data_IF_006723235768
#
_entry.id   IF_006723235768
#
_cell.length_a   1.000
_cell.length_b   1.000
_cell.length_c   1.000
_cell.angle_alpha   90.00
_cell.angle_beta   90.00
_cell.angle_gamma   90.00
#
_symmetry.space_group_name_H-M   'P 1'
#
loop_
_entity.id
_entity.type
_entity.pdbx_description
1 polymer ?
#
# COMPACT_ATOMS: atom_id res chain seq x y z
N UNK A 1 -10.32 -7.21 -56.37
CA UNK A 1 -9.26 -8.01 -57.50
C UNK A 1 -8.08 -6.89 -56.89
N UNK A 2 -6.84 -7.21 -57.91
CA UNK A 2 -5.95 -6.83 -57.41
C UNK A 2 -5.36 -6.82 -55.67
N UNK A 3 -4.94 -8.09 -55.62
CA UNK A 3 -3.36 -8.48 -56.16
C UNK A 3 -2.45 -7.71 -56.22
N UNK A 4 -1.07 -8.14 -55.32
CA UNK A 4 0.21 -7.57 -54.74
C UNK A 4 1.46 -8.36 -56.19
N UNK A 5 2.57 -7.17 -56.56
CA UNK A 5 3.41 -7.96 -57.06
C UNK A 5 4.18 -7.22 -56.87
N UNK A 6 5.91 -7.53 -56.42
CA UNK A 6 6.99 -6.75 -55.99
C UNK A 6 8.14 -6.84 -57.02
N UNK A 7 8.88 -5.57 -56.81
CA UNK A 7 9.89 -5.35 -57.35
C UNK A 7 10.80 -4.91 -59.01
N UNK A 8 11.48 -4.46 -59.51
CA UNK A 8 12.68 -3.93 -59.16
C UNK A 8 12.69 -3.02 -59.60
N UNK A 9 13.73 -2.41 -60.01
CA UNK A 9 15.39 -2.35 -60.02
C UNK A 9 16.14 -0.84 -60.52
N UNK A 10 17.58 -0.77 -59.78
CA UNK A 10 18.20 -0.16 -60.30
C UNK A 10 19.62 -1.08 -59.95
N UNK A 11 20.53 -0.61 -60.84
CA UNK A 11 21.94 -2.00 -61.22
C UNK A 11 23.60 -1.42 -60.20
N UNK A 12 23.72 -2.90 -60.54
CA UNK A 12 24.90 -3.17 -59.81
C UNK A 12 26.42 -2.79 -60.49
N UNK A 13 27.86 -3.05 -60.54
CA UNK A 13 28.24 -4.14 -60.47
C UNK A 13 28.98 -4.94 -59.42
N UNK A 14 29.24 -5.70 -59.41
CA UNK A 14 29.86 -7.00 -58.80
C UNK A 14 31.20 -6.42 -58.31
N UNK A 15 32.42 -7.61 -57.64
CA UNK A 15 31.80 -8.57 -57.36
C UNK A 15 32.32 -9.06 -55.68
N UNK A 16 32.09 -10.06 -55.05
CA UNK A 16 31.89 -10.39 -53.67
C UNK A 16 33.00 -11.23 -52.90
N UNK A 17 32.93 -10.80 -51.68
CA UNK A 17 33.51 -11.63 -50.92
C UNK A 17 32.47 -12.23 -49.70
N UNK A 18 32.14 -13.53 -49.77
CA UNK A 18 30.88 -13.74 -48.82
C UNK A 18 32.07 -14.46 -47.73
N UNK A 19 31.95 -13.58 -46.37
CA UNK A 19 32.58 -14.27 -45.13
C UNK A 19 31.75 -14.97 -44.08
N UNK A 20 32.35 -15.82 -43.82
CA UNK A 20 31.58 -16.78 -42.47
C UNK A 20 31.33 -15.95 -41.31
N UNK A 21 30.79 -15.69 -40.92
CA UNK A 21 30.20 -14.51 -39.35
C UNK A 21 30.65 -15.52 -38.11
N UNK A 22 31.59 -16.83 -38.45
CA UNK A 22 32.43 -17.45 -37.03
C UNK A 22 33.40 -17.81 -37.03
N UNK A 23 34.16 -17.38 -38.30
CA UNK A 23 35.68 -17.32 -38.37
C UNK A 23 36.19 -15.91 -38.86
N UNK A 24 35.48 -15.04 -38.60
CA UNK A 24 35.96 -13.85 -39.25
C UNK A 24 37.44 -13.79 -38.92
N UNK A 25 38.00 -13.09 -40.88
CA UNK A 25 39.76 -13.30 -40.60
C UNK A 25 40.63 -11.90 -40.03
N UNK A 26 39.73 -11.04 -38.96
CA UNK A 26 40.60 -9.85 -38.31
C UNK A 26 41.80 -10.23 -37.58
N UNK A 27 43.02 -10.02 -38.58
CA UNK A 27 44.46 -10.20 -37.46
C UNK A 27 44.47 -9.17 -36.98
N UNK A 28 44.49 -8.80 -35.66
CA UNK A 28 44.58 -7.66 -34.85
C UNK A 28 46.39 -7.42 -34.51
N UNK A 29 47.00 -6.10 -35.23
CA UNK A 29 47.90 -5.98 -35.82
C UNK A 29 47.53 -4.64 -34.06
N UNK A 30 48.54 -5.00 -33.16
CA UNK A 30 49.18 -3.90 -31.86
C UNK A 30 50.07 -2.91 -32.50
N UNK A 31 49.80 -1.69 -32.20
CA UNK A 31 50.45 -0.56 -32.63
C UNK A 31 52.01 -0.13 -31.51
N UNK A 32 52.95 -0.12 -32.50
CA UNK A 32 53.87 -0.27 -31.53
C UNK A 32 54.91 0.47 -31.27
N UNK A 33 54.76 1.71 -30.08
CA UNK A 33 55.05 3.03 -30.00
C UNK A 33 55.73 3.16 -28.52
N UNK A 34 57.37 3.85 -28.05
CA UNK A 34 57.90 3.40 -26.79
C UNK A 34 58.32 2.68 -26.25
N UNK A 35 59.28 2.87 -25.65
CA UNK A 35 60.33 1.75 -24.88
C UNK A 35 59.77 1.89 -23.53
N UNK A 36 59.42 0.37 -22.76
CA UNK A 36 59.53 0.37 -21.18
C UNK A 36 59.76 -1.15 -21.54
N UNK A 37 60.22 -1.37 -20.29
CA UNK A 37 60.53 -2.86 -19.55
C UNK A 37 59.23 -3.43 -19.34
N UNK A 38 58.67 -4.64 -20.18
CA UNK A 38 57.81 -5.12 -20.10
C UNK A 38 57.71 -5.88 -18.17
N UNK A 39 56.32 -5.30 -17.82
CA UNK A 39 56.22 -6.02 -16.86
C UNK A 39 56.09 -7.04 -16.86
N UNK A 40 56.38 -8.37 -15.59
CA UNK A 40 56.43 -9.85 -16.12
C UNK A 40 55.35 -10.28 -16.29
N UNK A 41 54.62 -10.68 -17.08
CA UNK A 41 52.70 -11.46 -17.16
C UNK A 41 52.65 -12.34 -16.26
N UNK A 42 52.68 -12.08 -14.79
CA UNK A 42 51.98 -12.69 -13.75
C UNK A 42 50.73 -12.99 -13.59
N UNK A 43 50.06 -13.73 -13.47
CA UNK A 43 48.50 -13.84 -13.66
C UNK A 43 47.86 -12.83 -11.69
N UNK A 44 46.39 -12.62 -12.34
CA UNK A 44 45.65 -11.55 -11.42
C UNK A 44 45.67 -11.93 -10.23
N UNK A 45 45.65 -13.67 -9.96
CA UNK A 45 45.49 -14.10 -8.02
C UNK A 45 46.92 -14.19 -7.78
N UNK A 46 47.97 -14.46 -8.18
CA UNK A 46 49.44 -14.57 -7.73
C UNK A 46 50.54 -13.60 -8.02
N UNK A 47 50.37 -12.00 -8.94
CA UNK A 47 51.19 -11.43 -8.82
C UNK A 47 51.26 -10.11 -7.63
N UNK A 48 52.28 -9.70 -7.44
CA UNK A 48 52.32 -8.74 -6.76
C UNK A 48 51.55 -7.13 -6.88
N UNK A 49 50.95 -7.06 -7.80
CA UNK A 49 49.82 -6.04 -8.05
C UNK A 49 48.03 -6.20 -7.70
N UNK A 50 48.38 -7.39 -6.84
CA UNK A 50 47.01 -7.68 -6.32
C UNK A 50 46.16 -6.75 -5.53
N UNK A 51 45.08 -6.19 -5.70
CA UNK A 51 44.34 -5.01 -4.88
C UNK A 51 44.53 -4.84 -3.52
N UNK A 52 45.01 -4.31 -2.59
CA UNK A 52 45.38 -3.61 -1.52
C UNK A 52 44.11 -2.83 -1.22
N UNK A 53 43.38 -2.79 -0.29
CA UNK A 53 42.27 -2.01 -0.41
C UNK A 53 43.24 -0.64 0.65
N UNK A 54 43.35 0.58 -0.11
CA UNK A 54 44.52 1.84 0.65
C UNK A 54 42.44 2.43 0.79
N UNK A 55 43.30 3.21 2.31
CA UNK A 55 41.98 3.63 2.79
C UNK A 55 41.60 4.81 2.05
N UNK A 56 40.33 4.95 1.38
CA UNK A 56 39.40 5.47 0.20
C UNK A 56 38.64 6.11 1.10
N UNK A 57 38.81 7.82 1.39
CA UNK A 57 37.65 7.48 2.53
C UNK A 57 36.69 8.50 1.41
N UNK A 58 35.41 7.59 1.49
CA UNK A 58 34.47 7.96 0.29
C UNK A 58 33.84 6.55 -0.32
N UNK A 59 34.07 5.75 -0.56
CA UNK A 59 33.58 4.46 -1.34
C UNK A 59 32.56 4.58 -1.04
N UNK A 60 31.41 4.56 -2.02
CA UNK A 60 30.15 4.20 -2.32
C UNK A 60 29.71 2.53 -2.32
N UNK A 61 30.06 1.93 -0.68
CA UNK A 61 29.67 0.93 -0.44
C UNK A 61 28.47 0.21 -0.91
N UNK A 62 28.33 -0.46 -2.25
CA UNK A 62 26.83 -1.03 -2.45
C UNK A 62 26.12 -1.71 -1.60
N UNK A 63 24.41 -1.27 -1.01
CA UNK A 63 23.56 -1.46 -0.10
C UNK A 63 23.31 -2.94 0.13
N UNK A 64 23.82 -3.76 -0.75
CA UNK A 64 23.30 -5.10 -0.72
C UNK A 64 24.85 -5.91 -0.67
N UNK A 65 25.61 -5.35 -0.60
CA UNK A 65 27.24 -5.49 0.45
C UNK A 65 27.39 -5.14 1.66
N UNK A 66 26.20 -4.60 2.32
CA UNK A 66 26.03 -3.90 3.60
C UNK A 66 25.43 -4.90 4.96
N UNK A 67 25.97 -4.92 5.98
CA UNK A 67 25.34 -6.05 6.60
C UNK A 67 24.03 -5.66 6.43
N UNK A 68 23.07 -6.71 6.26
CA UNK A 68 21.52 -6.78 6.33
C UNK A 68 20.74 -7.34 8.05
N UNK A 69 20.06 -6.26 9.01
CA UNK A 69 19.33 -6.62 9.94
C UNK A 69 18.13 -7.73 9.19
N UNK A 70 18.12 -8.83 9.67
CA UNK A 70 17.07 -9.86 8.89
C UNK A 70 15.91 -9.12 9.68
N UNK A 71 15.76 -8.89 10.76
CA UNK A 71 14.15 -7.91 11.33
C UNK A 71 14.09 -6.96 10.85
N UNK A 72 14.55 -6.27 9.42
CA UNK A 72 14.22 -4.86 9.10
C UNK A 72 14.70 -5.22 7.67
N UNK A 73 14.27 -6.06 6.90
CA UNK A 73 13.88 -6.24 5.50
C UNK A 73 14.87 -4.86 4.03
N UNK A 74 15.27 -5.20 3.13
CA UNK A 74 15.52 -3.97 2.35
C UNK A 74 14.86 -4.33 1.37
N UNK A 75 13.55 -3.66 0.90
CA UNK A 75 12.71 -3.88 -0.17
C UNK A 75 12.08 -2.04 -0.65
N UNK A 76 11.56 -2.22 -1.92
CA UNK A 76 11.05 -1.20 -2.25
C UNK A 76 9.72 -0.75 -1.67
N UNK A 77 9.08 -1.83 -1.18
CA UNK A 77 7.60 -1.81 -0.77
C UNK A 77 7.66 -1.82 1.14
N UNK A 78 8.91 -1.98 1.88
CA UNK A 78 9.29 -2.60 3.09
C UNK A 78 10.11 -1.94 3.54
N UNK A 79 9.73 -0.55 4.78
CA UNK A 79 8.56 -0.69 5.25
C UNK A 79 7.65 0.29 4.71
N UNK A 80 6.23 0.11 4.97
CA UNK A 80 5.29 1.14 4.19
C UNK A 80 6.10 2.81 4.96
N UNK A 81 6.30 3.79 3.76
CA UNK A 81 6.85 4.98 4.00
C UNK A 81 5.49 6.05 4.01
N UNK A 82 4.20 5.85 3.64
CA UNK A 82 3.21 6.80 3.44
C UNK A 82 2.01 5.90 3.63
N UNK A 83 1.23 6.70 4.53
CA UNK A 83 -0.41 6.25 4.24
C UNK A 83 -0.97 6.15 3.33
N UNK A 84 -1.59 4.99 2.54
CA UNK A 84 -2.74 4.79 1.95
C UNK A 84 -4.10 5.28 1.86
N UNK A 85 -3.97 6.11 1.10
CA UNK A 85 -5.40 6.60 1.00
C UNK A 85 -7.07 6.82 -0.62
N UNK A 86 -7.77 6.77 -0.02
CA UNK A 86 -8.92 7.05 -1.29
C UNK A 86 -9.39 7.93 -1.65
N UNK A 87 -9.07 8.74 -3.07
CA UNK A 87 -9.32 10.25 -3.06
C UNK A 87 -10.56 10.25 -4.19
N UNK A 88 -10.34 11.48 -4.59
CA UNK A 88 -11.65 11.68 -6.01
C UNK A 88 -11.45 10.85 -6.48
N UNK A 89 -10.68 9.77 -7.40
CA UNK A 89 -10.34 9.90 -8.35
C UNK A 89 -11.10 8.19 -9.07
N UNK A 90 -12.04 7.91 -7.86
CA UNK A 90 -13.15 7.07 -8.20
C UNK A 90 -14.46 7.26 -8.37
N UNK A 91 -14.73 9.04 -7.88
CA UNK A 91 -15.81 9.86 -7.66
C UNK A 91 -16.73 9.62 -9.32
N UNK A 92 -17.75 9.71 -9.74
CA UNK A 92 -18.20 9.86 -10.93
C UNK A 92 -19.67 10.60 -10.57
N UNK A 93 -20.01 11.11 -11.89
CA UNK A 93 -21.16 11.95 -11.88
C UNK A 93 -22.52 11.46 -11.77
N UNK A 94 -22.26 9.36 -11.55
CA UNK A 94 -23.67 8.95 -10.66
C UNK A 94 -24.04 9.23 -9.64
N UNK A 95 -22.80 9.34 -8.93
CA UNK A 95 -22.21 9.64 -7.45
C UNK A 95 -23.60 10.94 -7.02
N UNK A 96 -23.05 11.66 -8.07
CA UNK A 96 -23.52 13.16 -7.74
C UNK A 96 -25.06 13.27 -7.93
N UNK A 97 -25.78 12.50 -8.68
CA UNK A 97 -26.93 11.80 -9.29
C UNK A 97 -27.54 11.41 -8.37
N UNK A 98 -26.93 10.17 -7.36
CA UNK A 98 -27.59 9.30 -6.61
C UNK A 98 -27.49 10.06 -5.21
N UNK A 99 -27.40 11.03 -4.89
CA UNK A 99 -26.83 11.96 -3.85
C UNK A 99 -28.41 13.12 -3.71
N UNK A 100 -28.35 13.43 -5.08
CA UNK A 100 -29.78 13.90 -5.59
C UNK A 100 -30.93 13.35 -5.35
N UNK A 101 -30.98 12.18 -6.23
CA UNK A 101 -31.85 10.91 -6.06
C UNK A 101 -32.48 10.76 -4.53
N UNK A 102 -31.61 10.48 -3.69
CA UNK A 102 -31.70 9.56 -2.37
C UNK A 102 -31.79 10.86 -1.44
N UNK A 103 -31.87 12.43 -1.27
CA UNK A 103 -31.88 13.49 -0.63
C UNK A 103 -33.21 13.87 -1.17
N UNK A 104 -33.84 13.99 -2.23
CA UNK A 104 -35.32 14.35 -2.06
C UNK A 104 -36.14 13.45 -1.51
N UNK A 105 -35.99 12.01 -1.40
CA UNK A 105 -36.60 11.02 -0.75
C UNK A 105 -36.43 11.51 1.20
N UNK A 106 -35.44 12.15 1.27
CA UNK A 106 -35.31 12.12 2.73
C UNK A 106 -37.00 13.16 3.04
N UNK A 107 -37.72 12.08 4.36
CA UNK A 107 -38.27 13.21 4.66
C UNK A 107 -38.45 13.85 6.00
N UNK A 108 -37.25 14.17 6.49
CA UNK A 108 -36.94 15.00 7.88
C UNK A 108 -35.08 15.56 7.58
N UNK A 109 -34.28 14.36 7.07
CA UNK A 109 -33.12 14.36 7.29
C UNK A 109 -32.25 15.16 5.78
N UNK A 110 -33.18 15.78 5.02
CA UNK A 110 -33.21 16.20 3.96
C UNK A 110 -32.17 17.70 4.23
N UNK A 111 -30.97 16.97 3.51
CA UNK A 111 -30.38 18.01 3.06
C UNK A 111 -30.76 19.46 2.19
N UNK A 112 -30.13 20.88 2.57
CA UNK A 112 -30.37 21.86 1.46
C UNK A 112 -29.74 21.48 0.54
N UNK A 113 -30.28 22.47 -0.64
CA UNK A 113 -29.68 22.46 -1.82
C UNK A 113 -28.09 23.20 -2.00
N UNK A 114 -28.62 24.27 -0.83
CA UNK A 114 -26.45 24.84 -0.21
C UNK A 114 -25.94 23.55 -0.28
N UNK A 115 -26.12 22.54 1.28
CA UNK A 115 -25.45 21.54 1.38
C UNK A 115 -25.17 20.21 0.49
N UNK A 116 -26.08 20.23 -0.69
CA UNK A 116 -26.30 18.97 -1.80
C UNK A 116 -24.71 20.00 -2.30
N UNK A 117 -24.98 21.50 -2.89
CA UNK A 117 -24.03 21.73 -3.72
C UNK A 117 -22.89 21.28 -2.93
N UNK A 118 -22.34 21.88 -1.84
CA UNK A 118 -21.17 21.95 -1.16
C UNK A 118 -20.68 20.56 -1.11
N UNK A 119 -21.66 19.40 -0.96
CA UNK A 119 -20.52 17.66 -0.77
C UNK A 119 -20.26 17.47 -2.57
N UNK A 120 -21.12 17.76 -3.69
CA UNK A 120 -20.94 17.92 -4.83
C UNK A 120 -19.39 18.90 -5.14
N UNK A 121 -19.21 19.76 -4.74
CA UNK A 121 -17.72 20.68 -4.17
C UNK A 121 -16.75 20.18 -4.30
N UNK A 122 -16.81 19.57 -2.91
CA UNK A 122 -15.91 18.39 -2.05
C UNK A 122 -15.57 17.07 -3.11
N UNK A 123 -16.45 17.01 -3.56
CA UNK A 123 -16.49 15.29 -4.49
C UNK A 123 -15.86 15.81 -5.83
N UNK A 124 -16.00 17.25 -6.43
CA UNK A 124 -15.25 17.46 -7.19
C UNK A 124 -13.81 17.68 -7.25
N UNK A 125 -13.02 16.88 -8.56
CA UNK A 125 -11.60 16.98 -8.46
C UNK A 125 -11.58 18.42 -9.16
N UNK A 126 -9.70 18.62 -8.34
CA UNK A 126 -9.33 19.99 -8.43
C UNK A 126 -10.21 21.73 -7.77
N UNK A 127 -11.06 21.12 -6.65
CA UNK A 127 -12.24 22.05 -6.36
C UNK A 127 -11.07 22.11 -4.99
N UNK A 128 -10.62 23.84 -4.91
CA UNK A 128 -9.89 24.94 -4.17
C UNK A 128 -11.50 25.42 -3.62
N UNK A 129 -12.21 26.10 -3.55
CA UNK A 129 -13.52 26.93 -2.51
C UNK A 129 -14.01 26.08 -1.74
N UNK A 130 -13.62 25.54 -0.60
CA UNK A 130 -14.65 24.30 0.10
C UNK A 130 -15.10 24.93 1.21
N UNK A 131 -16.21 25.11 1.11
CA UNK A 131 -17.65 25.38 1.90
C UNK A 131 -17.21 24.56 3.33
N UNK A 132 -16.23 24.31 3.93
CA UNK A 132 -16.23 23.41 4.98
C UNK A 132 -17.09 23.50 6.42
N UNK A 133 -17.69 24.32 6.74
CA UNK A 133 -18.46 24.51 8.07
C UNK A 133 -20.02 23.98 7.21
N UNK A 134 -20.28 24.28 5.80
CA UNK A 134 -21.70 23.98 5.14
C UNK A 134 -21.53 22.53 4.71
N UNK A 135 -19.83 21.95 4.58
CA UNK A 135 -20.06 20.17 4.39
C UNK A 135 -19.76 19.93 5.81
N UNK A 136 -19.41 20.29 6.55
CA UNK A 136 -19.96 19.84 8.14
C UNK A 136 -20.90 19.53 8.68
N UNK A 137 -21.59 20.54 8.20
CA UNK A 137 -23.48 20.32 8.65
C UNK A 137 -23.91 19.20 8.05
N UNK A 138 -23.49 19.55 7.00
CA UNK A 138 -24.54 18.43 5.48
C UNK A 138 -24.10 17.24 5.98
N UNK A 139 -22.86 17.02 6.40
CA UNK A 139 -22.44 15.22 6.70
C UNK A 139 -22.81 14.85 8.01
N UNK A 140 -22.73 16.17 8.95
CA UNK A 140 -23.62 15.64 10.49
C UNK A 140 -25.13 15.29 10.38
N UNK A 141 -26.17 15.61 9.48
CA UNK A 141 -27.37 15.30 8.71
C UNK A 141 -27.17 14.30 8.21
N UNK A 142 -26.22 14.20 7.15
CA UNK A 142 -26.69 12.97 6.44
C UNK A 142 -25.99 11.76 6.88
N UNK A 143 -25.02 11.82 7.67
CA UNK A 143 -24.47 10.31 8.83
C UNK A 143 -25.23 10.05 9.57
N UNK A 144 -26.64 10.46 9.78
CA UNK A 144 -28.10 10.05 10.35
C UNK A 144 -28.69 9.16 9.87
N UNK A 145 -28.36 9.58 7.87
CA UNK A 145 -29.39 8.93 7.49
C UNK A 145 -29.62 7.10 7.26
N UNK A 146 -30.69 6.53 6.81
CA UNK A 146 -31.37 5.28 6.74
C UNK A 146 -29.93 4.78 6.24
N UNK A 147 -29.50 3.09 6.32
CA UNK A 147 -28.28 2.29 6.00
C UNK A 147 -28.49 2.45 4.81
N UNK A 148 -29.49 1.78 3.99
CA UNK A 148 -29.74 2.07 2.72
C UNK A 148 -29.45 3.08 1.48
N UNK A 149 -29.52 4.34 2.28
CA UNK A 149 -29.55 5.63 1.44
C UNK A 149 -27.65 6.41 2.08
N UNK A 150 -27.62 5.68 2.98
CA UNK A 150 -26.13 6.20 3.31
C UNK A 150 -24.89 6.11 2.59
N UNK A 151 -24.84 5.60 1.21
CA UNK A 151 -23.52 5.04 0.27
C UNK A 151 -23.03 6.32 -0.14
N UNK A 152 -23.93 7.53 -0.69
CA UNK A 152 -23.27 8.74 -1.22
C UNK A 152 -22.82 9.74 0.03
N UNK A 153 -23.33 9.50 1.19
CA UNK A 153 -23.02 10.41 2.58
C UNK A 153 -21.36 9.60 2.97
N UNK A 154 -21.18 8.87 2.78
CA UNK A 154 -20.24 7.91 3.19
C UNK A 154 -18.95 8.07 2.63
N UNK A 155 -19.27 8.35 0.92
CA UNK A 155 -18.28 8.27 -0.56
C UNK A 155 -18.12 9.95 -0.32
N UNK A 156 -18.59 10.71 -0.04
CA UNK A 156 -18.14 12.29 0.36
C UNK A 156 -17.48 12.16 1.64
N UNK A 157 -18.00 11.46 2.85
CA UNK A 157 -17.27 11.61 4.41
C UNK A 157 -15.68 10.89 4.05
N UNK A 158 -15.84 9.92 3.13
CA UNK A 158 -14.12 9.55 2.97
C UNK A 158 -13.20 10.78 2.11
N UNK A 159 -13.68 11.61 1.40
CA UNK A 159 -13.30 12.63 0.76
C UNK A 159 -13.12 13.53 2.03
N UNK A 160 -14.14 13.65 3.14
CA UNK A 160 -14.06 15.15 3.68
C UNK A 160 -12.37 14.73 4.63
N UNK A 161 -12.60 13.14 5.06
CA UNK A 161 -11.55 12.91 6.03
C UNK A 161 -10.21 13.51 4.98
N UNK A 162 -9.98 13.63 4.01
CA UNK A 162 -8.42 14.15 3.57
C UNK A 162 -8.25 15.28 3.66
N UNK A 163 -9.17 16.61 4.24
CA UNK A 163 -8.97 17.56 4.43
C UNK A 163 -8.88 17.93 5.90
N UNK A 164 -7.87 18.80 6.86
CA UNK A 164 -7.78 18.93 7.42
C UNK A 164 -8.44 19.18 8.78
N UNK A 165 -9.40 20.28 8.37
CA UNK A 165 -10.04 21.12 8.81
C UNK A 165 -11.85 20.04 9.28
N UNK A 166 -12.08 19.10 8.28
CA UNK A 166 -12.78 18.11 8.31
C UNK A 166 -12.55 17.42 8.91
N UNK A 167 -11.42 16.84 9.26
CA UNK A 167 -10.65 15.32 10.27
C UNK A 167 -10.60 15.90 11.57
N UNK A 168 -9.99 16.78 11.92
CA UNK A 168 -10.26 17.46 13.11
C UNK A 168 -11.56 17.17 13.62
N UNK A 169 -12.78 18.01 12.74
CA UNK A 169 -13.84 18.46 13.24
C UNK A 169 -14.75 16.90 13.74
N UNK A 170 -14.62 16.58 12.51
CA UNK A 170 -15.02 15.09 13.19
C UNK A 170 -14.11 13.95 13.88
N UNK A 171 -12.84 13.69 14.24
CA UNK A 171 -12.12 12.78 14.52
C UNK A 171 -11.37 13.08 15.98
N UNK A 172 -11.40 15.30 16.23
CA UNK A 172 -10.70 15.33 17.24
C UNK A 172 -11.80 14.80 18.65
N UNK A 173 -11.16 13.99 19.91
CA UNK A 173 -11.61 13.08 20.56
C UNK A 173 -11.87 14.10 22.21
N UNK A 174 -11.97 15.37 21.45
CA UNK A 174 -12.20 16.66 22.48
C UNK A 174 -13.46 16.91 22.17
N UNK A 175 -14.25 16.28 20.99
CA UNK A 175 -15.57 17.06 20.27
C UNK A 175 -15.97 15.44 19.84
N UNK A 176 -16.33 15.20 18.45
CA UNK A 176 -17.19 14.22 17.70
C UNK A 176 -16.41 13.27 17.74
N UNK A 177 -14.68 12.91 18.09
CA UNK A 177 -14.12 11.52 17.58
C UNK A 177 -15.00 10.27 18.35
N UNK A 178 -15.08 10.02 19.27
CA UNK A 178 -15.73 9.05 20.07
C UNK A 178 -16.96 8.17 19.12
N UNK A 179 -17.82 9.83 18.57
CA UNK A 179 -19.38 9.19 18.49
C UNK A 179 -19.13 8.78 16.77
N UNK A 180 -18.05 9.69 16.12
CA UNK A 180 -17.41 9.05 14.78
C UNK A 180 -16.99 7.68 15.17
N UNK A 181 -16.08 7.32 15.90
CA UNK A 181 -15.63 5.56 15.71
C UNK A 181 -16.71 5.06 16.07
N UNK A 182 -17.68 5.88 16.76
CA UNK A 182 -18.62 4.00 17.32
C UNK A 182 -19.62 4.47 16.34
N UNK A 183 -19.78 5.42 15.49
CA UNK A 183 -21.33 4.77 14.32
C UNK A 183 -19.99 4.04 13.19
N UNK A 184 -18.88 4.39 13.04
CA UNK A 184 -17.73 3.60 11.88
C UNK A 184 -17.93 2.04 12.56
N UNK A 185 -17.47 1.79 13.69
CA UNK A 185 -17.70 0.72 14.30
C UNK A 185 -19.01 -0.12 14.23
N UNK A 186 -20.06 0.63 14.50
CA UNK A 186 -21.80 -0.02 13.91
C UNK A 186 -21.75 -0.55 12.42
N UNK A 187 -21.72 0.48 11.83
CA UNK A 187 -21.98 0.10 10.31
C UNK A 187 -20.90 -1.41 10.28
N UNK A 188 -20.03 -1.35 10.41
CA UNK A 188 -19.04 -2.89 9.94
C UNK A 188 -19.77 -3.74 10.79
N UNK A 189 -20.64 -3.89 11.95
CA UNK A 189 -21.16 -4.85 13.14
C UNK A 189 -22.40 -5.07 12.48
N UNK A 190 -22.97 -4.41 12.30
CA UNK A 190 -24.56 -4.54 11.77
C UNK A 190 -25.03 -5.44 10.08
N UNK A 191 -24.57 -6.32 10.05
CA UNK A 191 -24.17 -6.66 8.98
C UNK A 191 -24.85 -5.76 7.56
N UNK A 192 -24.19 -5.17 7.68
CA UNK A 192 -24.27 -3.86 6.37
C UNK A 192 -24.20 -4.10 4.90
N UNK A 193 -24.57 -3.72 4.09
CA UNK A 193 -24.39 -4.16 2.99
C UNK A 193 -22.81 -3.48 2.31
N UNK A 194 -22.44 -4.60 1.64
CA UNK A 194 -20.51 -4.87 0.97
C UNK A 194 -20.36 -3.25 0.88
N UNK A 195 -20.82 -2.36 -0.28
CA UNK A 195 -21.09 -0.71 -0.29
C UNK A 195 -20.66 0.26 0.83
N UNK A 196 -21.62 -0.10 1.64
CA UNK A 196 -21.51 0.65 3.06
C UNK A 196 -20.11 0.39 4.08
N UNK A 197 -19.74 -1.01 3.79
CA UNK A 197 -18.59 -1.56 4.60
C UNK A 197 -17.36 -1.12 3.75
N UNK A 198 -17.15 -0.79 2.47
CA UNK A 198 -16.46 -0.49 1.31
C UNK A 198 -16.10 0.94 1.51
N UNK A 199 -17.21 1.83 1.94
CA UNK A 199 -16.78 3.16 2.00
C UNK A 199 -16.60 3.67 3.75
N UNK A 200 -16.81 2.55 4.77
CA UNK A 200 -16.56 3.22 5.88
C UNK A 200 -14.80 2.72 6.19
N UNK A 201 -14.57 1.47 5.70
CA UNK A 201 -13.29 1.11 5.34
C UNK A 201 -12.10 2.09 4.75
N UNK A 202 -12.45 2.98 3.84
CA UNK A 202 -11.77 3.96 2.98
C UNK A 202 -12.29 5.24 3.90
N UNK A 203 -13.34 5.47 4.54
CA UNK A 203 -13.10 6.83 5.65
C UNK A 203 -12.03 6.44 6.72
N UNK A 204 -12.28 5.01 7.29
CA UNK A 204 -11.00 4.90 8.37
C UNK A 204 -9.48 4.82 7.70
N UNK A 205 -9.25 4.43 6.47
CA UNK A 205 -8.04 4.67 5.89
C UNK A 205 -7.83 6.13 5.71
N UNK A 206 -8.81 6.75 5.38
CA UNK A 206 -8.62 8.37 4.92
C UNK A 206 -8.21 9.09 6.00
N UNK A 207 -8.97 8.66 7.32
CA UNK A 207 -8.73 9.23 8.70
C UNK A 207 -7.16 9.12 9.08
N UNK A 208 -6.42 8.42 8.77
CA UNK A 208 -4.60 8.77 9.02
C UNK A 208 -4.28 9.50 8.53
N UNK A 209 -4.60 10.55 7.30
CA UNK A 209 -3.73 11.51 7.31
C UNK A 209 -3.48 12.68 8.03
N UNK A 210 -4.35 12.88 8.86
CA UNK A 210 -4.16 14.03 9.94
C UNK A 210 -4.69 13.79 11.24
N UNK A 211 -3.61 14.28 12.34
CA UNK A 211 -3.67 13.55 13.79
C UNK A 211 -4.56 13.49 14.21
N UNK A 212 -5.47 13.88 14.55
CA UNK A 212 -7.12 13.43 15.31
C UNK A 212 -7.48 12.35 14.90
N UNK A 213 -7.79 12.09 13.68
CA UNK A 213 -8.03 10.73 13.03
C UNK A 213 -7.02 9.70 13.49
N UNK A 214 -5.56 9.91 13.83
CA UNK A 214 -4.95 9.17 14.00
C UNK A 214 -4.98 8.83 15.83
N UNK A 215 -5.72 9.84 16.39
CA UNK A 215 -6.07 9.92 17.85
C UNK A 215 -6.83 8.83 18.14
N UNK A 216 -8.12 9.46 17.41
CA UNK A 216 -9.14 8.56 17.54
C UNK A 216 -9.59 6.76 16.98
N UNK A 217 -8.46 6.77 16.08
CA UNK A 217 -7.94 5.70 15.47
C UNK A 217 -7.40 4.35 16.26
N UNK A 218 -7.05 5.05 17.43
CA UNK A 218 -6.07 4.28 18.43
C UNK A 218 -7.06 4.26 19.99
N UNK A 219 -7.69 5.27 19.71
CA UNK A 219 -8.76 4.95 20.97
C UNK A 219 -9.10 3.81 21.73
N UNK A 220 -10.06 3.27 20.87
CA UNK A 220 -10.63 1.98 20.74
C UNK A 220 -9.61 1.19 19.90
N UNK A 221 -8.85 0.85 19.82
CA UNK A 221 -8.06 0.38 18.49
C UNK A 221 -8.00 -1.35 18.90
N UNK A 222 -8.42 -2.25 20.02
CA UNK A 222 -9.21 -3.35 19.97
C UNK A 222 -10.11 -3.61 19.32
N UNK A 223 -11.44 -3.21 19.54
CA UNK A 223 -12.26 -3.80 19.23
C UNK A 223 -12.35 -3.31 17.54
N UNK A 224 -11.90 -1.85 17.07
CA UNK A 224 -12.21 -1.28 15.57
C UNK A 224 -11.46 -2.06 14.70
N UNK A 225 -10.06 -2.77 15.48
CA UNK A 225 -9.14 -2.99 14.70
C UNK A 225 -9.61 -4.67 14.36
N UNK A 226 -10.04 -5.31 15.18
CA UNK A 226 -10.96 -6.30 15.28
C UNK A 226 -12.12 -6.98 14.51
N UNK A 227 -12.72 -5.45 13.90
CA UNK A 227 -14.20 -5.53 13.39
C UNK A 227 -13.42 -4.95 12.01
N UNK A 228 -12.45 -4.70 11.88
CA UNK A 228 -11.75 -3.82 10.60
C UNK A 228 -10.84 -5.23 9.47
N UNK A 229 -10.32 -6.35 10.40
CA UNK A 229 -9.66 -7.45 9.77
C UNK A 229 -10.53 -8.37 9.68
N UNK A 230 -11.66 -8.39 10.33
CA UNK A 230 -13.08 -9.52 10.08
C UNK A 230 -13.53 -9.13 8.55
N UNK A 231 -13.51 -7.78 7.86
CA UNK A 231 -13.60 -7.59 6.43
C UNK A 231 -12.71 -8.16 5.56
N UNK A 232 -11.39 -8.89 5.52
CA UNK A 232 -10.55 -9.60 4.69
C UNK A 232 -11.71 -10.70 4.31
N UNK A 233 -12.58 -11.41 5.01
CA UNK A 233 -12.95 -12.44 4.51
C UNK A 233 -14.14 -12.14 3.59
N UNK A 234 -14.86 -11.10 3.36
CA UNK A 234 -15.50 -10.68 1.99
C UNK A 234 -15.29 -10.72 0.31
N UNK A 235 -15.88 -11.32 -0.12
CA UNK A 235 -15.51 -12.05 -1.36
C UNK A 235 -15.35 -10.59 -2.55
N UNK A 236 -15.57 -9.36 -1.76
CA UNK A 236 -15.22 -8.44 -2.48
C UNK A 236 -13.64 -7.81 -2.45
N UNK A 237 -13.33 -7.64 -3.27
CA UNK A 237 -12.13 -7.28 -3.94
C UNK A 237 -11.91 -5.62 -3.53
N UNK A 238 -13.15 -4.73 -3.54
CA UNK A 238 -13.02 -3.57 -3.16
C UNK A 238 -12.88 -3.28 -1.43
N UNK A 239 -13.49 -4.31 -1.05
CA UNK A 239 -13.93 -4.30 0.78
C UNK A 239 -12.19 -4.79 1.25
N UNK A 240 -12.22 -6.00 0.90
CA UNK A 240 -10.58 -7.06 0.82
C UNK A 240 -9.71 -5.65 0.66
N UNK A 241 -9.54 -4.48 -0.16
CA UNK A 241 -8.54 -3.57 -0.51
C UNK A 241 -8.57 -2.42 0.46
N UNK A 242 -10.05 -2.23 0.61
CA UNK A 242 -10.10 -0.76 1.90
C UNK A 242 -9.71 -1.16 3.11
N UNK A 243 -10.23 -2.52 3.90
CA UNK A 243 -9.60 -3.41 5.09
C UNK A 243 -7.70 -2.84 5.01
N UNK A 244 -7.37 -3.66 3.70
CA UNK A 244 -6.22 -4.10 3.52
C UNK A 244 -5.28 -2.52 4.30
N UNK A 245 -5.57 -1.81 3.49
CA UNK A 245 -5.38 -0.30 3.62
C UNK A 245 -5.59 -0.15 4.64
N UNK A 246 -6.52 0.10 5.30
CA UNK A 246 -6.41 0.41 7.06
C UNK A 246 -5.64 -0.18 7.91
N UNK A 247 -5.96 -1.42 7.85
CA UNK A 247 -4.44 -2.88 8.44
C UNK A 247 -3.07 -2.05 8.34
N UNK A 248 -3.04 -1.74 7.01
CA UNK A 248 -1.45 -1.37 6.15
C UNK A 248 -1.72 -0.02 7.59
N UNK A 249 -2.28 1.17 7.42
CA UNK A 249 -2.15 2.69 8.08
C UNK A 249 -1.64 2.51 9.54
N UNK A 250 -2.43 1.21 10.11
CA UNK A 250 -2.23 1.21 11.79
C UNK A 250 -0.57 1.09 11.78
N UNK A 251 -0.25 -0.07 10.87
CA UNK A 251 0.99 -0.36 10.87
C UNK A 251 2.19 0.54 11.34
N UNK A 252 2.35 1.59 9.72
CA UNK A 252 2.55 2.62 9.96
C UNK A 252 2.51 3.55 11.05
N UNK A 253 1.28 3.64 11.53
CA UNK A 253 0.94 4.59 13.03
C UNK A 253 2.07 4.14 14.15
N UNK A 254 1.67 2.49 13.88
CA UNK A 254 2.67 1.80 14.84
C UNK A 254 3.71 1.89 14.91
N UNK A 255 4.27 1.68 14.24
CA UNK A 255 5.64 1.71 13.29
C UNK A 255 6.39 3.16 14.20
N UNK A 256 5.70 3.92 13.79
CA UNK A 256 6.72 5.89 14.09
C UNK A 256 6.48 5.88 15.72
N UNK A 257 5.13 5.66 15.65
CA UNK A 257 5.43 5.62 18.01
C UNK A 257 6.19 5.25 18.35
N UNK A 258 6.59 3.70 17.90
CA UNK A 258 7.22 2.73 18.78
C UNK A 258 9.22 3.35 18.67
N UNK A 259 9.58 4.31 17.84
CA UNK A 259 10.30 5.16 17.72
C UNK A 259 10.53 6.39 18.52
N UNK A 260 9.46 6.77 19.07
CA UNK A 260 9.36 7.59 20.57
C UNK A 260 9.35 7.05 21.57
N UNK A 261 7.88 6.74 21.57
CA UNK A 261 7.89 5.51 22.98
C UNK A 261 8.13 3.96 23.12
N UNK A 262 8.15 3.38 23.54
CA UNK A 262 8.22 2.09 24.22
C UNK A 262 6.78 1.32 24.52
N UNK A 263 6.08 1.60 23.76
CA UNK A 263 4.44 1.21 24.05
C UNK A 263 4.60 -0.39 22.96
N UNK A 264 4.84 -1.26 24.09
CA UNK A 264 5.02 -2.39 23.80
C UNK A 264 3.23 -2.90 23.94
N UNK A 265 2.75 -3.89 23.13
CA UNK A 265 1.07 -4.45 22.68
C UNK A 265 0.84 -4.23 22.02
N UNK A 266 0.08 -2.78 20.97
CA UNK A 266 -0.69 -2.15 20.33
C UNK A 266 -0.40 -3.48 18.70
N UNK A 267 1.14 -3.55 18.84
CA UNK A 267 1.45 -4.31 17.16
C UNK A 267 1.20 -5.50 17.44
N UNK A 268 1.43 -6.47 19.51
CA UNK A 268 1.26 -7.70 19.41
C UNK A 268 -0.29 -8.05 18.87
N UNK A 269 -1.20 -7.09 19.53
CA UNK A 269 -2.34 -6.87 19.60
C UNK A 269 -2.71 -7.15 17.85
N UNK A 270 -2.22 -6.63 17.23
CA UNK A 270 -2.77 -6.24 15.87
C UNK A 270 -1.92 -7.72 15.15
N UNK A 271 -0.70 -8.19 15.46
CA UNK A 271 -0.21 -9.42 14.80
C UNK A 271 -1.66 -11.00 15.49
N UNK A 272 -1.79 -10.82 16.56
CA UNK A 272 -2.95 -11.74 17.55
C UNK A 272 -4.16 -11.30 16.64
N UNK A 273 -4.38 -10.26 16.21
CA UNK A 273 -5.67 -9.75 15.61
C UNK A 273 -5.78 -10.54 14.29
N UNK A 274 -5.04 -10.43 13.20
CA UNK A 274 -4.50 -11.25 11.76
C UNK A 274 -4.56 -12.27 12.10
N UNK A 275 -3.58 -12.79 12.71
CA UNK A 275 -3.51 -14.31 12.72
C UNK A 275 -5.17 -15.09 13.23
N UNK A 276 -5.74 -14.53 14.09
CA UNK A 276 -7.17 -14.98 14.28
C UNK A 276 -8.08 -15.00 13.39
N UNK A 277 -8.02 -14.11 12.61
CA UNK A 277 -8.82 -14.19 11.28
C UNK A 277 -7.93 -15.04 9.79
N UNK A 278 -7.17 -15.03 9.43
CA UNK A 278 -6.12 -15.61 8.84
C UNK A 278 -5.91 -17.25 9.01
N UNK A 279 -5.90 -17.81 10.11
CA UNK A 279 -5.80 -19.24 10.33
C UNK A 279 -6.96 -19.38 10.05
N UNK A 280 -8.03 -19.35 9.76
CA UNK A 280 -9.76 -19.31 9.42
C UNK A 280 -9.83 -19.06 8.24
N UNK A 281 -9.06 -18.69 7.11
CA UNK A 281 -8.98 -18.59 5.70
C UNK A 281 -8.37 -20.13 5.08
N UNK A 282 -9.27 -20.87 4.46
CA UNK A 282 -8.40 -22.28 3.80
C UNK A 282 -7.32 -21.29 2.82
N UNK A 283 -7.97 -21.03 1.93
CA UNK A 283 -7.13 -20.29 0.79
C UNK A 283 -6.87 -18.72 0.43
N UNK A 284 -5.93 -18.18 0.68
CA UNK A 284 -5.99 -16.83 0.07
C UNK A 284 -6.06 -16.38 -1.18
N UNK A 285 -6.83 -17.32 -2.05
CA UNK A 285 -6.96 -17.17 -3.87
C UNK A 285 -7.95 -16.30 -4.04
N UNK A 286 -8.59 -15.98 -3.47
CA UNK A 286 -10.17 -15.18 -3.15
C UNK A 286 -9.77 -14.08 -2.95
N UNK A 287 -8.75 -13.00 -2.38
CA UNK A 287 -8.18 -12.04 -2.04
C UNK A 287 -7.61 -11.19 -3.41
N UNK A 288 -7.91 -10.10 -3.93
CA UNK A 288 -7.33 -9.62 -4.68
C UNK A 288 -5.89 -9.42 -4.70
N UNK A 289 -5.02 -9.13 -5.32
CA UNK A 289 -3.32 -8.78 -5.62
C UNK A 289 -2.93 -8.01 -4.65
N UNK A 290 -3.55 -6.87 -4.81
CA UNK A 290 -3.74 -5.85 -4.18
C UNK A 290 -4.15 -5.58 -2.47
N UNK A 291 -4.96 -6.61 -2.29
CA UNK A 291 -5.17 -6.69 -0.92
C UNK A 291 -4.43 -7.47 -0.49
N UNK A 292 -3.58 -8.77 -0.81
CA UNK A 292 -2.61 -9.48 -0.26
C UNK A 292 -1.40 -8.76 -0.59
N UNK A 293 -0.83 -7.88 -1.48
CA UNK A 293 0.12 -7.09 -1.25
C UNK A 293 -0.17 -6.09 0.17
N UNK A 294 -1.16 -5.35 0.22
CA UNK A 294 -0.78 -4.61 1.37
C UNK A 294 -1.26 -5.62 3.03
N UNK A 295 -1.73 -6.15 2.76
CA UNK A 295 -1.63 -7.26 4.09
C UNK A 295 -0.23 -7.83 4.44
N UNK A 296 0.14 -8.26 3.42
CA UNK A 296 1.48 -8.62 3.74
C UNK A 296 2.70 -7.18 4.52
N UNK A 297 2.52 -5.95 3.43
CA UNK A 297 2.66 -5.08 4.24
C UNK A 297 2.80 -4.43 5.07
N UNK A 298 1.43 -4.76 5.53
CA UNK A 298 1.00 -4.79 7.11
C UNK A 298 1.81 -5.08 8.10
N UNK A 299 1.82 -6.35 7.75
CA UNK A 299 2.20 -8.08 8.56
C UNK A 299 3.67 -7.55 8.75
N UNK A 300 4.75 -7.25 7.96
CA UNK A 300 5.88 -6.88 7.82
C UNK A 300 6.64 -5.79 8.80
N UNK A 301 5.48 -4.12 8.65
CA UNK A 301 5.16 -3.81 9.43
C UNK A 301 4.58 -3.44 10.35
N UNK A 302 3.75 -4.12 11.17
CA UNK A 302 3.67 -4.53 12.35
C UNK A 302 4.89 -5.22 12.98
N UNK A 303 5.53 -6.14 12.85
CA UNK A 303 6.73 -6.82 12.91
C UNK A 303 8.22 -6.20 12.82
N UNK A 304 8.31 -4.77 12.46
CA UNK A 304 9.23 -4.04 11.74
C UNK A 304 10.37 -4.19 13.58
N UNK A 305 11.77 -4.65 13.25
CA UNK A 305 12.68 -4.50 14.17
C UNK A 305 12.69 -5.35 15.76
N UNK A 306 10.72 -5.49 15.63
CA UNK A 306 10.52 -5.80 17.09
C UNK A 306 10.53 -7.23 17.57
N UNK A 307 11.48 -7.78 18.33
CA UNK A 307 11.76 -9.12 18.37
C UNK A 307 10.41 -9.75 19.47
N UNK A 308 9.81 -8.72 20.23
CA UNK A 308 8.59 -9.77 21.00
C UNK A 308 7.92 -9.85 20.05
N UNK A 309 7.11 -8.95 19.10
CA UNK A 309 6.17 -8.94 18.19
C UNK A 309 6.70 -10.41 16.92
N UNK A 310 7.95 -10.44 16.60
CA UNK A 310 8.53 -11.70 15.39
C UNK A 310 8.13 -13.21 16.40
N UNK A 311 9.16 -13.02 17.70
CA UNK A 311 8.73 -14.01 18.86
C UNK A 311 6.85 -14.33 18.74
N UNK A 312 5.82 -14.02 19.11
CA UNK A 312 4.73 -14.16 18.80
C UNK A 312 4.33 -14.35 17.38
N UNK A 313 4.50 -13.69 16.07
CA UNK A 313 4.15 -14.33 15.26
C UNK A 313 4.92 -15.92 15.09
N UNK A 314 6.26 -16.29 15.08
CA UNK A 314 6.51 -16.97 15.36
C UNK A 314 6.04 -18.21 16.35
N UNK A 315 5.60 -18.42 17.14
CA UNK A 315 4.75 -18.76 17.76
C UNK A 315 3.09 -18.79 17.84
N UNK A 316 2.44 -18.17 16.70
CA UNK A 316 1.15 -18.10 16.25
C UNK A 316 0.99 -18.20 14.92
N UNK A 317 1.78 -19.34 14.77
CA UNK A 317 1.76 -20.18 13.05
C UNK A 317 1.44 -19.11 12.26
N UNK A 318 2.09 -17.64 11.87
CA UNK A 318 2.45 -16.75 10.91
C UNK A 318 2.90 -17.22 9.78
N UNK A 319 4.26 -17.72 9.71
CA UNK A 319 4.98 -18.62 9.14
C UNK A 319 4.55 -19.55 7.99
N UNK A 320 3.01 -20.13 9.12
CA UNK A 320 2.13 -20.89 7.86
C UNK A 320 1.53 -20.33 6.75
N UNK A 321 0.79 -19.06 7.72
CA UNK A 321 -0.34 -18.37 6.77
C UNK A 321 0.46 -17.25 5.99
N UNK A 322 1.65 -17.22 5.87
CA UNK A 322 2.20 -16.25 5.60
C UNK A 322 2.65 -17.04 3.97
N UNK A 323 3.40 -18.47 4.14
CA UNK A 323 3.44 -19.39 3.06
C UNK A 323 1.73 -19.67 2.11
N UNK A 324 0.72 -20.09 2.68
CA UNK A 324 -0.20 -20.02 2.27
C UNK A 324 -0.34 -18.21 1.24
N UNK A 325 -0.40 -17.41 1.90
CA UNK A 325 -0.45 -16.15 0.73
C UNK A 325 0.89 -16.02 0.09
N UNK A 326 2.31 -16.49 0.02
CA UNK A 326 3.16 -16.47 -0.79
C UNK A 326 2.20 -17.81 -2.13
N UNK A 327 1.93 -18.98 -1.58
CA UNK A 327 1.65 -19.45 -2.74
C UNK A 327 0.44 -18.92 -3.62
N UNK A 328 -0.46 -18.11 -3.22
CA UNK A 328 -1.78 -17.67 -3.88
C UNK A 328 -1.66 -16.35 -4.37
N UNK A 329 -0.15 -15.45 -3.71
CA UNK A 329 -0.22 -13.99 -4.50
C UNK A 329 0.93 -14.36 -5.80
N UNK A 330 0.23 -13.93 -7.19
CA UNK A 330 0.75 -14.23 -7.88
C UNK A 330 2.23 -13.33 -8.90
N UNK A 331 1.87 -12.41 -7.80
CA UNK A 331 3.14 -11.13 -7.86
C UNK A 331 4.62 -11.71 -6.99
N UNK A 332 5.76 -11.17 -7.86
CA UNK A 332 7.09 -11.49 -6.97
C UNK A 332 7.09 -10.60 -6.03
N UNK A 333 6.53 -9.08 -6.35
CA UNK A 333 6.90 -8.29 -5.03
C UNK A 333 6.08 -8.86 -4.06
N UNK A 334 4.95 -9.15 -4.05
CA UNK A 334 4.12 -9.56 -2.90
C UNK A 334 4.97 -11.22 -2.49
N UNK A 335 4.94 -11.70 -3.11
CA UNK A 335 6.28 -12.89 -2.68
C UNK A 335 7.36 -12.84 -2.08
N UNK A 336 7.97 -11.94 -2.35
CA UNK A 336 9.43 -11.20 -1.81
C UNK A 336 9.02 -10.82 0.07
N UNK A 337 8.08 -10.42 -0.33
CA UNK A 337 7.25 -9.37 1.43
C UNK A 337 7.16 -10.57 1.98
N UNK A 338 6.55 -11.65 1.41
CA UNK A 338 6.37 -12.89 2.06
C UNK A 338 7.84 -13.78 2.75
N UNK A 339 8.64 -13.67 1.58
CA UNK A 339 9.87 -14.23 1.87
C UNK A 339 10.53 -13.51 3.20
N UNK A 340 10.43 -12.16 2.77
CA UNK A 340 11.42 -10.93 3.91
C UNK A 340 9.92 -11.40 5.24
N UNK A 341 9.33 -11.61 5.85
CA UNK A 341 8.57 -12.26 6.73
C UNK A 341 8.86 -13.79 7.15
N UNK A 342 9.16 -14.27 6.74
CA UNK A 342 9.63 -15.68 6.46
C UNK A 342 11.25 -15.64 7.21
N UNK A 343 12.16 -14.73 6.70
CA UNK A 343 13.73 -14.56 7.38
C UNK A 343 13.85 -13.90 8.73
N UNK A 344 12.98 -12.79 8.92
CA UNK A 344 12.43 -12.34 9.91
C UNK A 344 11.98 -13.58 11.40
N UNK A 345 11.43 -14.19 10.85
CA UNK A 345 10.82 -15.14 11.39
C UNK A 345 11.86 -16.17 11.93
N UNK A 346 13.06 -16.30 11.01
CA UNK A 346 13.92 -17.03 11.39
C UNK A 346 15.27 -16.63 12.05
N UNK A 347 14.95 -15.13 11.83
CA UNK A 347 16.15 -14.59 12.95
C UNK A 347 15.91 -14.03 14.49
N UNK A 348 14.74 -15.03 14.90
CA UNK A 348 14.54 -15.02 15.93
C UNK A 348 14.40 -17.10 16.24
#
# INVERSE_FOLDING_TARGET
SGRYVPGQSSEAPSPATVADPFTGTGRYVPGNFGDAPAPAGGDPYTSTGGYKPGSVSGDLIPNACLPQDKKKPRGELVPMSQYYRFGVEQLSTKAHAKLVELNENQPVLRLSDVQVSAIKQLMSPGSHAIEYDVVAAALDVGLQWAMCDLVPILDAFRVALLHERLNTFFCDMKGRGESTQQRLCALLLSEAPDAVCILVCRSLANAFIHPCGREMLCHDFQNLFAVVVNQLKSNKAALQLAAASTLANWSLLLLNRSETVAELGPREDAIRGIVKVCEKIDSFGYLSRDSMIRLLQAIVTFMWGDTSVISLAKSRNMLQIVSRMKDAVVDEQGKNIARDIAEMIYAI
#
